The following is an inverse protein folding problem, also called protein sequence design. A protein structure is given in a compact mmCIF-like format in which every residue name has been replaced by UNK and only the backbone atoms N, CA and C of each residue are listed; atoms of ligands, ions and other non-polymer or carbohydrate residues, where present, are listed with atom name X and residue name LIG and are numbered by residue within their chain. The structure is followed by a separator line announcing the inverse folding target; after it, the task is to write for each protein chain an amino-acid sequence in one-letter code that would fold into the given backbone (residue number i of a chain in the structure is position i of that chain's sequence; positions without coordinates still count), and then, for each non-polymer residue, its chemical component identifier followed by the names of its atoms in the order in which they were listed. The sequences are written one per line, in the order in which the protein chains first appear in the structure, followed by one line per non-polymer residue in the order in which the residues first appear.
data_IF_697897725123
#
_entry.id   IF_697897725123
#
_cell.length_a   1.000
_cell.length_b   1.000
_cell.length_c   1.000
_cell.angle_alpha   90.00
_cell.angle_beta   90.00
_cell.angle_gamma   90.00
#
_symmetry.space_group_name_H-M   'P 1'
#
loop_
_entity.id
_entity.type
_entity.pdbx_description
1 polymer ?
#
# COMPACT_ATOMS: atom_id res chain seq x y z
N UNK A 1 -10.13 -0.81 -7.32
CA UNK A 1 -11.20 -0.42 -8.72
C UNK A 1 -11.79 -1.03 -8.44
N UNK A 2 -12.97 -0.47 -8.34
CA UNK A 2 -14.53 -1.12 -8.12
C UNK A 2 -15.27 -2.32 -9.13
N UNK A 3 -15.18 -3.49 -8.82
CA UNK A 3 -15.49 -4.20 -9.49
C UNK A 3 -17.09 -4.30 -9.20
N UNK A 4 -17.85 -3.62 -11.04
CA UNK A 4 -19.25 -3.41 -11.02
C UNK A 4 -19.87 -4.31 -10.97
N UNK A 5 -20.21 -5.86 -11.49
CA UNK A 5 -20.70 -7.10 -11.05
C UNK A 5 -20.94 -7.08 -9.52
N UNK A 6 -20.46 -6.94 -8.90
CA UNK A 6 -20.76 -6.97 -7.22
C UNK A 6 -21.06 -5.66 -6.40
N UNK A 7 -22.34 -5.47 -6.59
CA UNK A 7 -22.80 -3.84 -5.31
C UNK A 7 -22.72 -4.09 -4.08
N UNK A 8 -22.65 -4.83 -3.39
CA UNK A 8 -22.40 -4.98 -2.08
C UNK A 8 -21.25 -4.37 -1.65
N UNK A 9 -21.09 -3.77 -0.69
CA UNK A 9 -19.54 -3.33 0.11
C UNK A 9 -19.14 -2.43 -1.26
N UNK A 10 -19.86 -1.69 -2.25
CA UNK A 10 -19.17 -0.91 -2.63
C UNK A 10 -18.62 0.41 -2.36
N UNK A 11 -17.05 0.91 -2.88
CA UNK A 11 -17.07 2.23 -1.94
C UNK A 11 -17.75 3.34 -3.11
N UNK A 12 -18.13 4.47 -1.68
CA UNK A 12 -18.61 5.43 -3.15
C UNK A 12 -17.76 5.81 -4.08
N UNK A 13 -17.58 6.50 -4.94
CA UNK A 13 -17.07 7.13 -6.06
C UNK A 13 -15.88 8.06 -6.24
N UNK A 14 -16.04 8.74 -5.04
CA UNK A 14 -14.98 9.47 -4.49
C UNK A 14 -13.51 8.81 -4.37
N UNK A 15 -14.14 8.19 -3.72
CA UNK A 15 -12.98 6.59 -3.12
C UNK A 15 -11.91 5.66 -4.39
N UNK A 16 -12.41 5.65 -5.72
CA UNK A 16 -12.21 5.15 -6.56
C UNK A 16 -10.94 5.45 -7.25
N UNK A 17 -9.61 4.44 -7.41
CA UNK A 17 -8.13 4.52 -7.77
C UNK A 17 -7.79 5.50 -6.53
N UNK A 18 -8.28 5.36 -5.56
CA UNK A 18 -7.49 5.75 -4.19
C UNK A 18 -6.47 4.46 -3.39
N UNK A 19 -5.36 5.01 -3.45
CA UNK A 19 -4.73 3.79 -2.74
C UNK A 19 -4.62 4.29 -1.64
N UNK A 20 -4.44 3.30 -0.21
CA UNK A 20 -4.66 3.49 1.21
C UNK A 20 -3.92 2.42 1.69
N UNK A 21 -4.16 2.07 3.27
CA UNK A 21 -3.30 1.35 4.19
C UNK A 21 -4.81 0.48 4.95
N UNK A 22 -4.56 -0.59 4.62
CA UNK A 22 -5.36 -1.29 5.79
C UNK A 22 -4.94 -1.21 7.38
N UNK A 23 -6.12 -0.95 7.88
CA UNK A 23 -5.97 -0.94 9.10
C UNK A 23 -6.98 -2.18 10.41
N UNK A 24 -7.41 -2.48 9.74
CA UNK A 24 -8.70 -3.69 9.88
C UNK A 24 -8.68 -4.67 9.26
N UNK A 25 -9.31 -5.93 9.80
CA UNK A 25 -9.93 -6.62 8.51
C UNK A 25 -10.85 -7.55 9.07
N UNK A 26 -11.76 -7.80 8.47
CA UNK A 26 -13.33 -8.33 8.66
C UNK A 26 -13.15 -9.75 7.64
N UNK A 27 -14.47 -10.33 7.75
CA UNK A 27 -14.83 -11.64 7.23
C UNK A 27 -14.48 -11.90 6.01
N UNK A 28 -15.59 -10.47 5.62
CA UNK A 28 -15.90 -10.30 4.17
C UNK A 28 -15.24 -8.64 3.76
N UNK A 29 -14.61 -8.33 4.11
CA UNK A 29 -14.20 -6.95 4.27
C UNK A 29 -13.14 -6.36 4.77
N UNK A 30 -12.54 -4.86 4.48
CA UNK A 30 -11.09 -5.03 4.86
C UNK A 30 -11.29 -3.10 4.89
N UNK A 31 -10.82 -2.54 6.21
CA UNK A 31 -11.26 -1.28 6.90
C UNK A 31 -9.59 -0.87 5.72
N UNK A 32 -10.12 0.35 5.18
CA UNK A 32 -8.82 0.77 4.79
C UNK A 32 -8.68 2.36 4.97
N UNK A 33 -7.62 3.51 5.13
CA UNK A 33 -7.57 4.53 5.55
C UNK A 33 -6.79 4.90 4.47
N UNK A 34 -7.95 5.97 3.89
CA UNK A 34 -7.94 6.47 2.59
C UNK A 34 -7.54 8.37 2.90
N UNK A 35 -6.64 8.74 1.77
CA UNK A 35 -6.92 10.25 2.45
C UNK A 35 -7.55 10.85 1.33
N UNK A 36 -8.77 11.85 1.88
CA UNK A 36 -9.17 12.14 0.70
C UNK A 36 -9.35 14.18 1.42
N UNK A 37 -8.93 15.25 -0.04
CA UNK A 37 -9.03 16.49 0.45
C UNK A 37 -10.19 16.92 0.82
N UNK A 38 -10.81 17.46 1.48
CA UNK A 38 -12.08 18.55 2.13
C UNK A 38 -11.68 19.71 1.99
N UNK A 39 -12.11 20.95 1.22
CA UNK A 39 -12.05 22.24 1.53
C UNK A 39 -10.26 22.67 1.69
N UNK A 40 -9.74 22.38 1.13
CA UNK A 40 -7.95 22.75 1.21
C UNK A 40 -7.27 21.63 2.34
N UNK A 41 -7.98 20.53 3.03
CA UNK A 41 -7.47 19.93 4.02
C UNK A 41 -7.35 18.77 3.71
N UNK A 42 -6.28 17.82 3.92
CA UNK A 42 -6.42 16.22 3.65
C UNK A 42 -6.36 15.89 4.69
N UNK A 43 -7.93 15.03 4.70
CA UNK A 43 -8.61 14.08 6.13
C UNK A 43 -8.45 12.33 5.92
N UNK A 44 -7.84 12.11 6.89
CA UNK A 44 -7.38 10.60 7.01
C UNK A 44 -9.43 9.73 7.15
N UNK A 45 -9.63 9.01 6.30
CA UNK A 45 -10.86 8.94 6.29
C UNK A 45 -10.63 7.14 5.98
N UNK A 46 -11.42 6.70 7.11
CA UNK A 46 -11.93 5.21 7.33
C UNK A 46 -12.58 4.46 6.80
N UNK A 47 -12.50 3.66 5.75
CA UNK A 47 -14.26 3.18 4.79
C UNK A 47 -13.85 1.64 4.80
N UNK A 48 -15.11 0.89 4.89
CA UNK A 48 -14.67 -0.79 4.97
C UNK A 48 -15.29 -0.81 3.38
N UNK A 49 -14.61 -2.01 2.89
CA UNK A 49 -14.65 -1.98 1.50
C UNK A 49 -14.57 -3.36 1.39
N UNK A 50 -15.35 -4.03 0.69
CA UNK A 50 -15.44 -5.42 0.67
C UNK A 50 -14.33 -5.83 -0.41
N UNK A 51 -13.59 -7.02 -0.36
CA UNK A 51 -12.36 -8.26 -0.61
C UNK A 51 -12.44 -7.58 -2.33
N UNK A 52 -13.61 -7.60 -3.61
CA UNK A 52 -13.79 -7.79 -4.72
C UNK A 52 -13.03 -6.50 -4.95
N UNK A 53 -13.57 -5.38 -4.28
CA UNK A 53 -13.47 -3.96 -4.89
C UNK A 53 -12.00 -3.46 -4.56
N UNK A 54 -11.28 -4.29 -3.99
CA UNK A 54 -9.74 -3.88 -3.56
C UNK A 54 -9.14 -4.49 -4.18
N UNK A 55 -7.62 -4.36 -5.01
CA UNK A 55 -6.70 -5.15 -5.29
C UNK A 55 -5.52 -4.54 -4.79
N UNK A 56 -4.33 -5.17 -4.43
CA UNK A 56 -2.90 -5.09 -3.97
C UNK A 56 -2.28 -4.30 -4.76
N UNK A 57 -1.99 -3.22 -4.24
CA UNK A 57 -0.36 -2.13 -5.33
C UNK A 57 1.08 -2.48 -5.53
N UNK A 58 0.87 -2.91 -6.52
CA UNK A 58 2.07 -3.72 -6.92
C UNK A 58 3.38 -2.28 -6.62
N UNK A 59 3.15 -1.19 -6.39
CA UNK A 59 4.09 0.00 -6.55
C UNK A 59 5.08 0.02 -5.34
N UNK A 60 4.52 -0.65 -3.99
CA UNK A 60 5.43 -0.75 -3.18
C UNK A 60 6.37 -2.36 -2.80
N UNK A 61 5.69 -2.97 -3.84
CA UNK A 61 6.86 -4.75 -4.19
C UNK A 61 8.30 -4.30 -4.68
N UNK A 62 8.72 -3.15 -5.74
CA UNK A 62 9.88 -2.94 -6.28
C UNK A 62 10.96 -2.34 -4.88
N UNK A 63 9.56 -1.05 -3.62
CA UNK A 63 10.81 -0.93 -2.78
C UNK A 63 11.70 -2.17 -1.96
N UNK A 64 10.22 -2.98 -1.85
CA UNK A 64 10.58 -3.88 -0.35
C UNK A 64 11.71 -4.50 -1.21
N UNK A 65 11.45 -5.48 -2.58
CA UNK A 65 12.59 -6.01 -3.29
C UNK A 65 14.06 -5.33 -2.99
N UNK A 66 14.30 -4.34 -3.13
CA UNK A 66 15.40 -3.43 -3.25
C UNK A 66 15.80 -3.00 -1.64
N UNK A 67 14.69 -3.40 -0.70
CA UNK A 67 15.33 -3.20 0.64
C UNK A 67 16.38 -4.43 0.88
N UNK A 68 15.35 -5.45 0.80
CA UNK A 68 16.30 -6.72 0.73
C UNK A 68 17.16 -7.08 0.41
N UNK A 69 17.39 -6.90 -1.22
CA UNK A 69 18.68 -6.85 -1.29
C UNK A 69 19.75 -5.87 -1.37
N UNK A 70 19.19 -4.69 -0.86
CA UNK A 70 20.10 -3.87 0.09
C UNK A 70 20.76 -4.46 1.29
N UNK A 71 20.05 -5.18 2.65
CA UNK A 71 20.36 -5.68 3.47
C UNK A 71 21.33 -7.17 3.13
N UNK A 72 21.48 -7.79 1.85
CA UNK A 72 22.19 -8.61 1.73
C UNK A 72 23.64 -8.09 1.28
N UNK A 73 23.58 -6.87 0.56
CA UNK A 73 24.67 -6.17 0.36
C UNK A 73 25.11 -5.88 1.89
N UNK A 74 24.61 -5.64 2.09
CA UNK A 74 24.92 -4.86 3.92
C UNK A 74 25.70 -5.76 4.53
N UNK A 75 25.21 -7.40 4.72
CA UNK A 75 26.12 -8.32 5.09
C UNK A 75 27.02 -8.76 4.82
N UNK A 76 27.19 -8.86 3.65
CA UNK A 76 28.21 -9.46 2.78
C UNK A 76 29.50 -8.27 2.68
N UNK A 77 29.04 -7.11 2.85
CA UNK A 77 30.67 -6.10 3.18
C UNK A 77 30.65 -5.63 4.24
N UNK A 78 30.34 -5.79 5.20
CA UNK A 78 30.25 -6.55 6.57
C UNK A 78 31.00 -7.75 7.10
N UNK A 79 30.75 -9.36 5.90
CA UNK A 79 31.96 -9.99 6.27
C UNK A 79 32.87 -10.12 5.96
N UNK A 80 32.91 -8.92 4.88
CA UNK A 80 34.33 -8.67 3.47
C UNK A 80 35.29 -7.62 4.55
N UNK A 81 34.64 -6.85 5.58
CA UNK A 81 35.29 -5.51 6.01
C UNK A 81 35.04 -4.50 5.06
N UNK A 82 34.45 -4.68 3.91
CA UNK A 82 34.39 -3.38 2.57
C UNK A 82 32.81 -2.27 2.66
N UNK A 83 33.25 -1.05 2.65
CA UNK A 83 32.41 -0.18 2.80
C UNK A 83 31.29 -0.04 1.41
N UNK A 84 30.31 -0.01 1.46
CA UNK A 84 29.25 -0.19 -0.17
C UNK A 84 28.20 0.66 0.39
N UNK A 85 28.35 1.53 -0.90
CA UNK A 85 27.07 2.98 -1.26
C UNK A 85 25.25 1.74 -1.73
N UNK A 86 24.83 2.15 -0.49
CA UNK A 86 23.70 1.48 -1.36
C UNK A 86 22.21 2.60 -1.44
N UNK A 87 22.50 3.52 -1.85
CA UNK A 87 21.74 4.84 -2.49
C UNK A 87 21.65 4.03 -3.93
N UNK A 88 21.02 4.53 -4.52
CA UNK A 88 19.87 4.87 -6.09
C UNK A 88 21.33 5.57 -6.53
N UNK A 89 21.85 5.30 -7.31
CA UNK A 89 22.18 6.45 -8.46
C UNK A 89 21.40 7.13 -9.17
#
# INVERSE_FOLDING_TARGET
QGMGTVQKGMPHKCYHGKTGRVYNVTQHAVGIIVNKQVKGKILAKRINVRIEHIKHSKSRDSFLQRVKENEKKKKEAKEKGIWVQLKRQ
#
